data_IF_635308455756
#
_entry.id   IF_635308455756
#
_cell.length_a   1.000
_cell.length_b   1.000
_cell.length_c   1.000
_cell.angle_alpha   90.00
_cell.angle_beta   90.00
_cell.angle_gamma   90.00
#
_symmetry.space_group_name_H-M   'P 1'
#
loop_
_entity.id
_entity.type
_entity.pdbx_description
1 polymer ?
#
# COMPACT_ATOMS: atom_id res chain seq x y z
N UNK A 1 -7.40 -71.79 15.97
CA UNK A 1 -7.51 -70.48 15.47
C UNK A 1 -7.97 -69.43 15.72
N UNK A 2 -6.86 -68.65 15.84
CA UNK A 2 -7.43 -67.08 16.36
C UNK A 2 -6.44 -66.02 15.74
N UNK A 3 -7.16 -65.38 14.89
CA UNK A 3 -7.10 -64.37 13.47
C UNK A 3 -6.84 -62.91 14.41
N UNK A 4 -5.39 -62.83 14.93
CA UNK A 4 -5.20 -60.95 15.10
C UNK A 4 -5.49 -60.39 14.21
N UNK A 5 -6.28 -59.33 14.30
CA UNK A 5 -6.37 -58.33 13.31
C UNK A 5 -5.58 -56.98 13.63
N UNK A 6 -4.48 -56.80 13.44
CA UNK A 6 -3.69 -55.49 13.99
C UNK A 6 -4.12 -54.36 13.00
N UNK A 7 -4.98 -53.41 14.12
CA UNK A 7 -5.81 -52.31 13.36
C UNK A 7 -4.30 -51.37 13.80
N UNK A 8 -3.70 -51.32 12.36
CA UNK A 8 -2.72 -49.96 12.53
C UNK A 8 -3.77 -49.05 12.21
N UNK A 9 -3.34 -47.79 13.50
CA UNK A 9 -4.27 -46.98 13.38
C UNK A 9 -2.90 -45.46 12.53
N UNK A 10 -3.28 -44.79 11.23
CA UNK A 10 -2.31 -44.25 10.72
C UNK A 10 -2.95 -42.98 11.03
N UNK A 11 -2.42 -42.28 12.65
CA UNK A 11 -2.09 -41.14 12.43
C UNK A 11 -1.98 -40.20 11.51
N UNK A 12 -2.71 -39.81 10.65
CA UNK A 12 -2.29 -38.71 9.81
C UNK A 12 -2.19 -37.30 10.62
N UNK A 13 -0.84 -36.87 10.71
CA UNK A 13 -0.70 -35.51 11.34
C UNK A 13 -1.32 -34.58 10.69
N UNK A 14 -2.31 -33.95 10.19
CA UNK A 14 -2.56 -32.72 9.73
C UNK A 14 -2.11 -31.60 10.04
N UNK A 15 -1.18 -31.44 9.76
CA UNK A 15 -0.68 -30.18 9.92
C UNK A 15 -0.83 -28.52 9.66
N UNK A 16 -1.10 -27.85 10.49
CA UNK A 16 -1.98 -26.81 9.85
C UNK A 16 -1.33 -25.60 9.58
N UNK A 17 -1.34 -25.36 8.30
CA UNK A 17 -0.89 -24.41 7.69
C UNK A 17 -1.65 -22.89 8.10
N UNK A 18 -2.33 -22.56 8.63
CA UNK A 18 -2.92 -21.62 9.11
C UNK A 18 -1.86 -20.13 9.49
N UNK A 19 -0.74 -20.26 9.87
CA UNK A 19 -0.25 -18.96 10.53
C UNK A 19 0.33 -18.71 9.13
N UNK A 20 0.86 -19.38 8.01
CA UNK A 20 1.84 -19.08 6.97
C UNK A 20 0.35 -18.33 5.65
N UNK A 21 -0.67 -19.12 5.61
CA UNK A 21 -1.93 -18.33 4.76
C UNK A 21 -2.68 -17.03 5.53
N UNK A 22 -2.25 -16.97 6.93
CA UNK A 22 -2.63 -15.41 7.25
C UNK A 22 -2.02 -14.51 6.97
N UNK A 23 -0.36 -14.91 7.30
CA UNK A 23 0.79 -13.84 6.59
C UNK A 23 0.38 -13.15 5.23
N UNK A 24 0.22 -14.71 4.62
CA UNK A 24 -0.08 -13.53 3.08
C UNK A 24 -1.22 -12.81 2.93
N UNK A 25 -2.17 -13.17 3.61
CA UNK A 25 -3.59 -12.79 3.23
C UNK A 25 -2.99 -11.21 3.60
N UNK A 26 -2.73 -11.07 5.03
CA UNK A 26 -2.90 -10.18 5.81
C UNK A 26 -1.42 -9.11 4.59
N UNK A 27 -0.99 -9.49 4.03
CA UNK A 27 0.18 -8.70 3.28
C UNK A 27 -0.76 -8.40 2.48
N UNK A 28 -1.60 -9.31 1.78
CA UNK A 28 -2.21 -9.00 0.43
C UNK A 28 -3.34 -8.14 0.97
N UNK A 29 -3.89 -7.91 1.94
CA UNK A 29 -5.24 -6.85 2.06
C UNK A 29 -4.18 -5.34 2.54
N UNK A 30 -3.04 -5.55 3.02
CA UNK A 30 -2.06 -4.61 3.33
C UNK A 30 -2.06 -3.71 1.84
N UNK A 31 -1.58 -4.48 1.29
CA UNK A 31 -1.26 -4.09 -0.42
C UNK A 31 -2.40 -3.44 -1.02
N UNK A 32 -3.50 -3.97 -1.09
CA UNK A 32 -4.77 -3.90 -1.49
C UNK A 32 -5.43 -1.95 -0.72
N UNK A 33 -5.11 -2.07 0.43
CA UNK A 33 -5.59 -0.86 1.44
C UNK A 33 -4.63 0.51 0.73
N UNK A 34 -3.37 -0.17 0.93
CA UNK A 34 -2.11 1.24 0.49
C UNK A 34 -2.21 1.60 -1.01
N UNK A 35 -2.74 0.44 -1.92
CA UNK A 35 -3.20 1.02 -3.31
C UNK A 35 -4.30 1.83 -3.41
N UNK A 36 -5.54 1.90 -2.38
CA UNK A 36 -6.41 2.42 -2.91
C UNK A 36 -5.83 3.51 -1.89
N UNK A 37 -5.37 3.76 -1.31
CA UNK A 37 -5.00 5.07 -0.28
C UNK A 37 -4.34 5.80 -1.34
N UNK A 38 -2.89 5.41 -2.25
CA UNK A 38 -2.55 6.03 -3.20
C UNK A 38 -3.50 6.52 -4.18
N UNK A 39 -4.56 5.81 -4.75
CA UNK A 39 -4.95 6.17 -5.74
C UNK A 39 -6.10 7.35 -5.67
N UNK A 40 -6.64 7.33 -4.42
CA UNK A 40 -7.01 8.37 -3.67
C UNK A 40 -6.33 9.78 -3.78
N UNK A 41 -4.89 9.93 -2.96
CA UNK A 41 -4.29 10.86 -3.59
C UNK A 41 -4.05 11.39 -4.52
N UNK A 42 -3.69 10.15 -5.77
CA UNK A 42 -3.32 10.43 -7.01
C UNK A 42 -4.48 11.50 -8.01
N UNK A 43 -6.03 11.26 -7.49
CA UNK A 43 -7.29 12.17 -7.41
C UNK A 43 -7.18 13.51 -7.01
N UNK A 44 -6.51 13.46 -5.96
CA UNK A 44 -6.67 14.79 -5.67
C UNK A 44 -5.08 15.30 -6.36
N UNK A 45 -3.87 15.33 -6.31
CA UNK A 45 -2.84 15.55 -6.44
C UNK A 45 -2.35 15.96 -7.78
N UNK A 46 -3.40 15.28 -8.99
CA UNK A 46 -2.79 15.23 -10.57
C UNK A 46 -3.60 16.35 -10.97
N UNK A 47 -4.96 17.19 -10.47
CA UNK A 47 -4.81 18.01 -11.16
C UNK A 47 -3.65 19.30 -10.36
N UNK A 48 -3.51 19.06 -9.03
CA UNK A 48 -2.82 20.37 -8.22
C UNK A 48 -1.76 20.60 -9.16
N UNK A 49 -0.83 18.89 -9.53
CA UNK A 49 0.57 19.07 -9.89
C UNK A 49 0.30 19.34 -11.68
N UNK A 50 -0.90 19.26 -12.41
CA UNK A 50 -0.76 19.61 -13.55
C UNK A 50 -0.78 20.98 -13.78
N UNK A 51 -1.60 22.13 -12.51
CA UNK A 51 -1.58 22.98 -12.66
C UNK A 51 -0.77 23.81 -12.47
N UNK A 52 0.53 23.49 -11.07
CA UNK A 52 1.45 23.80 -11.02
C UNK A 52 2.79 24.13 -12.24
N UNK A 53 2.71 22.87 -12.88
CA UNK A 53 3.52 22.68 -14.46
C UNK A 53 3.04 23.91 -15.42
N UNK A 54 1.82 23.90 -15.55
CA UNK A 54 1.35 24.87 -16.37
C UNK A 54 1.90 26.60 -15.96
N UNK A 55 1.90 26.28 -14.62
CA UNK A 55 2.43 27.50 -14.33
C UNK A 55 3.47 27.86 -14.16
N UNK A 56 4.26 27.00 -13.78
CA UNK A 56 5.96 26.94 -13.78
C UNK A 56 6.20 27.26 -15.53
N UNK A 57 5.54 26.41 -16.74
CA UNK A 57 5.90 27.10 -18.12
C UNK A 57 5.69 28.05 -18.67
N UNK A 58 4.62 28.40 -17.89
CA UNK A 58 4.00 30.33 -18.17
C UNK A 58 5.06 30.86 -17.69
N UNK A 59 5.47 31.58 -16.45
CA UNK A 59 6.46 32.12 -15.84
C UNK A 59 7.83 31.70 -15.95
N UNK A 60 7.63 30.80 -16.37
CA UNK A 60 9.67 30.73 -17.26
C UNK A 60 10.47 30.17 -16.21
N UNK A 61 10.13 29.74 -14.71
CA UNK A 61 10.42 28.74 -13.33
C UNK A 61 11.87 28.45 -13.97
N UNK A 62 11.62 27.05 -14.57
CA UNK A 62 12.40 26.54 -15.22
C UNK A 62 13.05 26.87 -16.47
N UNK A 63 13.84 25.90 -17.29
CA UNK A 63 13.95 26.18 -18.37
C UNK A 63 13.52 25.65 -19.93
N UNK A 64 12.42 24.55 -19.29
CA UNK A 64 11.69 23.95 -19.80
C UNK A 64 10.61 23.58 -19.43
N UNK A 65 9.42 22.72 -20.24
CA UNK A 65 8.60 22.14 -20.03
C UNK A 65 9.10 21.00 -18.92
N UNK A 66 9.77 20.22 -19.56
CA UNK A 66 10.29 18.88 -19.06
C UNK A 66 11.10 19.11 -17.93
N UNK A 67 12.17 20.27 -17.88
CA UNK A 67 12.30 20.63 -16.20
C UNK A 67 10.77 21.29 -15.54
N UNK A 68 10.07 21.46 -15.39
CA UNK A 68 8.80 21.95 -15.12
C UNK A 68 8.13 20.53 -14.53
N UNK A 69 8.37 19.63 -15.22
CA UNK A 69 7.51 18.63 -14.65
C UNK A 69 8.19 17.71 -13.91
N UNK A 70 9.80 17.42 -14.05
CA UNK A 70 10.81 16.78 -13.03
C UNK A 70 10.55 17.54 -11.68
N UNK A 71 10.54 18.59 -11.69
CA UNK A 71 10.17 19.69 -10.48
C UNK A 71 8.76 19.06 -9.68
N UNK A 72 8.14 19.31 -10.09
CA UNK A 72 6.82 18.72 -9.46
C UNK A 72 6.53 17.24 -9.73
N UNK A 73 7.26 16.32 -10.06
CA UNK A 73 7.20 14.77 -9.90
C UNK A 73 6.40 14.69 -8.99
N UNK A 74 7.34 14.72 -7.86
CA UNK A 74 7.06 14.63 -6.84
C UNK A 74 6.75 15.51 -5.85
N UNK A 75 5.42 16.22 -5.94
CA UNK A 75 4.69 16.65 -5.52
C UNK A 75 3.33 16.48 -4.54
N UNK A 76 3.57 16.48 -3.81
CA UNK A 76 2.52 15.98 -2.53
C UNK A 76 3.38 15.13 -1.76
N UNK A 77 4.68 14.34 -2.32
CA UNK A 77 4.89 13.44 -1.52
C UNK A 77 5.81 14.08 0.29
N UNK A 78 5.77 13.05 0.95
CA UNK A 78 6.52 13.38 2.35
C UNK A 78 8.10 13.71 2.18
N UNK A 79 8.44 14.28 2.92
CA UNK A 79 9.80 15.05 3.04
C UNK A 79 9.78 15.00 4.07
N UNK A 80 11.57 15.37 4.46
CA UNK A 80 11.79 15.11 5.91
C UNK A 80 11.24 16.18 6.67
N UNK A 81 11.02 17.25 6.06
CA UNK A 81 10.00 18.84 6.50
C UNK A 81 8.57 18.70 6.90
N UNK A 82 8.15 17.91 6.12
CA UNK A 82 6.68 17.71 5.81
C UNK A 82 5.57 16.49 5.51
N UNK A 83 5.04 16.06 5.86
CA UNK A 83 4.03 15.21 5.63
C UNK A 83 3.52 15.20 4.17
N UNK A 84 3.45 14.24 3.97
CA UNK A 84 2.70 14.06 2.52
C UNK A 84 1.15 14.61 2.61
N UNK A 85 0.74 15.35 1.52
CA UNK A 85 -0.72 15.84 1.27
C UNK A 85 -1.26 14.70 1.55
N UNK A 86 -2.54 14.89 1.52
CA UNK A 86 -3.92 13.90 1.08
C UNK A 86 -3.45 12.74 2.12
N UNK A 87 -2.50 12.67 3.37
CA UNK A 87 -1.98 11.21 3.84
C UNK A 87 -3.26 11.49 5.07
N UNK A 88 -4.32 12.36 5.05
CA UNK A 88 -5.57 11.72 6.40
C UNK A 88 -6.70 11.46 5.63
N UNK A 89 -6.46 11.01 4.48
CA UNK A 89 -8.09 10.62 3.36
C UNK A 89 -8.51 9.37 4.10
N UNK A 90 -9.84 9.24 3.81
CA UNK A 90 -10.52 7.90 4.67
C UNK A 90 -9.51 6.37 4.20
N UNK A 91 -9.21 5.99 3.07
CA UNK A 91 -8.41 4.97 2.37
C UNK A 91 -6.93 5.27 3.24
N UNK A 92 -6.43 6.38 3.19
CA UNK A 92 -5.26 6.17 3.82
C UNK A 92 -5.36 6.04 5.18
N UNK A 93 -6.27 6.44 5.66
CA UNK A 93 -6.72 5.91 7.54
C UNK A 93 -6.96 4.50 7.82
N UNK A 94 -7.55 4.54 6.46
CA UNK A 94 -7.80 2.33 6.86
C UNK A 94 -6.68 1.94 6.66
N UNK A 95 -5.88 1.93 5.59
CA UNK A 95 -4.46 1.76 5.34
C UNK A 95 -3.77 1.32 6.62
N UNK A 96 -3.67 2.63 7.43
CA UNK A 96 -2.74 2.64 8.15
C UNK A 96 -3.24 1.98 9.89
N UNK A 97 -4.23 1.94 9.83
CA UNK A 97 -5.04 1.71 10.82
C UNK A 97 -4.70 -0.05 10.57
N UNK A 98 -5.55 -0.68 9.63
CA UNK A 98 -5.04 -2.19 8.85
C UNK A 98 -3.13 -2.25 9.70
N UNK A 99 -2.33 -1.39 9.32
CA UNK A 99 -0.99 -1.72 9.54
C UNK A 99 -0.57 -1.71 11.48
N UNK A 100 -1.14 -0.96 11.52
CA UNK A 100 -1.31 -0.81 13.52
C UNK A 100 -1.47 -2.06 14.01
N UNK A 101 -2.39 -2.76 13.43
CA UNK A 101 -3.89 -3.66 14.06
C UNK A 101 -2.83 -5.06 14.31
N UNK A 102 -1.78 -5.19 13.54
CA UNK A 102 -0.95 -6.73 13.50
C UNK A 102 0.81 -6.34 13.94
N UNK A 103 0.53 -5.01 13.66
CA UNK A 103 2.68 -4.43 14.77
C UNK A 103 2.36 -4.65 15.74
N UNK A 104 1.56 -4.71 16.71
CA UNK A 104 1.19 -4.59 18.43
C UNK A 104 2.25 -5.78 18.84
#
# INVERSE_FOLDING_TARGET
>A
MKSMLALIATATLVLPCVALASSSDRESKQAQLDAACESARERKLAPERTKYIEECVRDKFKDSREACERFYRDYGSQTADRLALYYDLPECVQAFDFRQSYRQ
#
